data_IF_330005968358
#
_entry.id   IF_330005968358
#
_cell.length_a   1.000
_cell.length_b   1.000
_cell.length_c   1.000
_cell.angle_alpha   90.00
_cell.angle_beta   90.00
_cell.angle_gamma   90.00
#
_symmetry.space_group_name_H-M   'P 1'
#
loop_
_entity.id
_entity.type
_entity.pdbx_description
1 polymer ?
#
# COMPACT_ATOMS: atom_id res chain seq x y z
N UNK A 1 -5.07 4.21 -13.62
CA UNK A 1 -5.99 4.89 -13.82
C UNK A 1 -6.34 5.42 -12.70
N UNK A 2 -6.74 4.71 -11.89
CA UNK A 2 -7.08 5.51 -10.43
C UNK A 2 -5.71 6.90 -9.57
N UNK A 3 -4.78 6.46 -9.46
CA UNK A 3 -3.32 6.96 -9.18
C UNK A 3 -3.25 8.08 -9.93
N UNK A 4 -3.55 7.97 -11.63
CA UNK A 4 -3.68 9.04 -12.72
C UNK A 4 -4.60 10.64 -11.74
N UNK A 5 -5.65 9.83 -11.05
CA UNK A 5 -6.72 10.58 -10.69
C UNK A 5 -6.39 11.52 -9.76
N UNK A 6 -5.59 10.90 -8.75
CA UNK A 6 -4.64 11.67 -7.69
C UNK A 6 -5.26 13.00 -7.48
N UNK A 7 -4.94 14.05 -6.75
CA UNK A 7 -5.15 15.07 -7.14
C UNK A 7 -3.39 15.63 -6.47
N UNK A 8 -2.82 15.60 -6.82
CA UNK A 8 -1.39 15.30 -6.31
C UNK A 8 -0.63 15.49 -7.65
N UNK A 9 0.70 16.63 -7.69
CA UNK A 9 1.66 16.87 -9.06
C UNK A 9 2.43 15.41 -9.13
N UNK A 10 2.04 14.93 -10.35
CA UNK A 10 2.09 13.74 -11.16
C UNK A 10 4.06 13.52 -11.03
N UNK A 11 4.48 14.76 -11.28
CA UNK A 11 6.28 14.87 -11.77
C UNK A 11 6.98 14.63 -9.82
N UNK A 12 5.68 14.77 -9.14
CA UNK A 12 6.35 14.27 -7.67
C UNK A 12 5.84 13.25 -6.77
N UNK A 13 5.29 12.44 -7.86
CA UNK A 13 5.15 10.60 -7.74
C UNK A 13 6.35 10.02 -8.47
N UNK A 14 6.27 8.97 -7.63
CA UNK A 14 7.19 7.96 -8.17
C UNK A 14 5.93 6.73 -7.81
N UNK A 15 5.84 5.66 -9.19
CA UNK A 15 5.34 4.73 -8.84
C UNK A 15 6.36 3.50 -8.78
N UNK A 16 5.83 2.50 -7.68
CA UNK A 16 7.13 1.90 -7.79
C UNK A 16 6.00 0.16 -7.88
N UNK A 17 5.77 -0.80 -8.45
CA UNK A 17 5.41 -1.90 -8.76
C UNK A 17 6.21 -3.17 -8.14
N UNK A 18 6.08 -3.59 -7.04
CA UNK A 18 5.94 -4.94 -6.87
C UNK A 18 5.49 -5.69 -7.47
N UNK A 19 6.16 -6.99 -8.06
CA UNK A 19 6.13 -8.24 -9.04
C UNK A 19 6.92 -9.44 -8.08
N UNK A 20 6.15 -10.40 -8.15
CA UNK A 20 6.73 -11.92 -7.09
C UNK A 20 6.39 -13.04 -8.28
N UNK A 21 7.09 -13.13 -9.28
CA UNK A 21 7.08 -13.84 -10.04
C UNK A 21 6.07 -14.49 -10.28
N UNK A 22 4.87 -13.64 -10.70
CA UNK A 22 3.15 -14.07 -10.60
C UNK A 22 3.31 -15.08 -12.01
N UNK A 23 2.11 -16.19 -12.18
CA UNK A 23 2.07 -17.26 -12.67
C UNK A 23 0.54 -16.97 -13.80
N UNK A 24 0.59 -15.48 -14.22
CA UNK A 24 -0.41 -14.98 -14.44
C UNK A 24 0.16 -13.64 -15.60
N UNK A 25 -0.72 -12.55 -16.45
CA UNK A 25 -0.08 -11.60 -17.32
C UNK A 25 0.16 -10.55 -16.43
N UNK A 26 0.23 -10.51 -15.27
CA UNK A 26 0.97 -9.79 -14.10
C UNK A 26 1.69 -8.69 -14.83
N UNK A 27 3.09 -9.00 -15.27
CA UNK A 27 4.63 -8.70 -15.20
C UNK A 27 4.08 -7.92 -16.65
N UNK A 28 3.15 -8.79 -17.40
CA UNK A 28 2.97 -7.53 -19.21
C UNK A 28 1.85 -6.80 -18.86
N UNK A 29 1.09 -6.83 -18.01
CA UNK A 29 0.44 -5.97 -17.64
C UNK A 29 1.15 -4.16 -17.36
N UNK A 30 1.93 -5.06 -16.02
CA UNK A 30 2.68 -3.68 -15.41
C UNK A 30 3.68 -3.33 -16.18
N UNK A 31 4.48 -3.69 -17.41
CA UNK A 31 5.24 -3.55 -17.87
C UNK A 31 4.45 -2.73 -19.40
N UNK A 32 3.66 -2.56 -19.82
CA UNK A 32 2.19 -1.63 -20.66
C UNK A 32 2.43 -0.87 -19.93
N UNK A 33 1.73 -0.81 -18.75
CA UNK A 33 1.44 0.24 -17.95
C UNK A 33 2.42 1.39 -18.06
N UNK A 34 4.04 0.70 -17.62
CA UNK A 34 5.31 1.65 -17.12
C UNK A 34 5.61 2.14 -18.95
N UNK A 35 5.30 1.37 -19.59
CA UNK A 35 5.33 2.04 -21.25
C UNK A 35 4.69 2.86 -21.60
N UNK A 36 3.56 3.03 -21.06
CA UNK A 36 2.02 4.09 -21.48
C UNK A 36 2.49 5.08 -20.38
N UNK A 37 2.73 5.35 -19.35
CA UNK A 37 2.86 6.48 -18.72
C UNK A 37 3.39 6.81 -18.03
N UNK A 38 4.83 6.73 -18.02
CA UNK A 38 6.44 6.44 -17.73
C UNK A 38 6.53 8.51 -17.71
N UNK A 39 5.79 8.73 -18.98
CA UNK A 39 6.54 10.55 -18.95
C UNK A 39 5.55 11.24 -17.86
N UNK A 40 4.34 10.80 -17.13
CA UNK A 40 3.12 11.63 -16.84
C UNK A 40 3.38 11.58 -15.33
N UNK A 41 4.73 10.61 -14.42
CA UNK A 41 4.97 10.78 -13.80
C UNK A 41 6.00 10.93 -13.11
N UNK A 42 6.58 11.69 -12.01
CA UNK A 42 7.89 12.02 -11.91
C UNK A 42 8.56 10.29 -12.04
N UNK A 43 8.45 9.13 -11.68
CA UNK A 43 8.80 8.09 -12.56
C UNK A 43 7.63 6.71 -12.54
N UNK A 44 8.35 5.40 -12.95
CA UNK A 44 7.53 4.36 -13.05
C UNK A 44 8.66 3.01 -12.81
N UNK A 45 8.74 2.16 -11.59
CA UNK A 45 9.85 1.50 -11.89
C UNK A 45 9.14 0.17 -11.45
N UNK A 46 9.33 -0.89 -11.55
CA UNK A 46 9.10 -2.32 -11.31
C UNK A 46 10.61 -2.85 -10.17
N UNK A 47 9.79 -3.39 -9.01
CA UNK A 47 11.22 -4.16 -8.68
C UNK A 47 10.64 -5.59 -8.44
N UNK A 48 11.80 -6.74 -8.15
CA UNK A 48 11.10 -7.98 -8.16
C UNK A 48 11.30 -7.92 -7.00
N UNK A 49 10.21 -8.49 -6.25
CA UNK A 49 9.79 -8.76 -4.68
C UNK A 49 10.66 -10.55 -4.29
N UNK A 50 11.02 -10.69 -3.00
CA UNK A 50 11.40 -11.74 -2.02
C UNK A 50 10.24 -12.64 -1.46
N UNK A 51 9.54 -13.00 -2.38
CA UNK A 51 8.23 -13.78 -1.24
C UNK A 51 8.94 -15.17 -1.10
N UNK A 52 9.34 -15.50 0.09
CA UNK A 52 8.99 -16.42 0.64
C UNK A 52 7.90 -17.06 1.61
N UNK A 53 6.81 -17.02 1.67
CA UNK A 53 5.60 -17.12 1.92
C UNK A 53 5.29 -18.07 1.41
N UNK A 54 3.98 -18.57 2.11
CA UNK A 54 3.43 -20.05 1.22
C UNK A 54 2.82 -19.98 0.24
N UNK A 55 2.78 -20.18 -1.05
CA UNK A 55 1.27 -20.04 -2.19
C UNK A 55 0.16 -20.89 -1.93
N UNK A 56 -0.91 -19.99 -1.70
CA UNK A 56 -2.10 -20.83 -1.21
C UNK A 56 -2.63 -20.49 -1.86
N UNK A 57 -4.25 -20.61 -2.30
CA UNK A 57 -5.62 -20.47 -3.26
C UNK A 57 -6.07 -19.46 -2.10
N UNK A 58 -6.45 -18.47 -2.54
CA UNK A 58 -7.64 -16.97 -1.86
C UNK A 58 -8.30 -17.44 -0.48
N UNK A 59 -9.33 -18.74 -1.26
CA UNK A 59 -9.63 -19.16 -0.10
C UNK A 59 -9.57 -19.74 1.09
N UNK A 60 -8.02 -20.40 1.19
CA UNK A 60 -7.60 -20.75 2.35
C UNK A 60 -6.24 -19.92 3.23
N UNK A 61 -6.26 -18.42 2.46
CA UNK A 61 -5.48 -17.33 2.81
C UNK A 61 -5.67 -17.16 4.22
N UNK A 62 -6.90 -16.94 4.71
CA UNK A 62 -7.69 -16.27 6.12
C UNK A 62 -7.40 -17.33 7.01
N UNK A 63 -7.24 -18.67 6.81
CA UNK A 63 -6.37 -19.61 7.71
C UNK A 63 -5.72 -19.31 8.80
N UNK A 64 -5.81 -19.46 10.48
CA UNK A 64 -4.52 -19.22 11.40
C UNK A 64 -3.45 -19.64 11.36
N UNK A 65 -3.48 -20.96 11.04
CA UNK A 65 -2.01 -21.30 10.60
C UNK A 65 -1.55 -21.22 9.52
N UNK A 66 -1.99 -20.05 8.37
CA UNK A 66 -0.76 -19.50 7.27
C UNK A 66 -0.53 -18.16 7.62
N UNK A 67 -0.70 -17.62 8.66
CA UNK A 67 -0.79 -15.79 8.77
C UNK A 67 0.56 -15.36 8.72
N UNK A 68 1.30 -16.59 9.87
CA UNK A 68 2.53 -15.75 10.46
C UNK A 68 3.26 -16.11 9.28
N UNK A 69 3.73 -16.93 8.52
CA UNK A 69 4.30 -17.78 7.40
C UNK A 69 4.06 -16.74 6.12
N UNK A 70 2.68 -16.01 6.00
CA UNK A 70 2.45 -15.30 5.13
C UNK A 70 2.85 -13.85 5.16
N UNK A 71 2.52 -13.37 6.32
CA UNK A 71 2.99 -12.00 6.74
C UNK A 71 4.44 -11.89 7.18
N UNK A 72 4.98 -12.81 7.49
CA UNK A 72 6.39 -12.90 7.23
C UNK A 72 6.92 -12.40 5.36
N UNK A 73 6.47 -12.95 4.74
CA UNK A 73 7.04 -13.22 3.41
C UNK A 73 6.41 -11.38 2.81
N UNK A 74 5.46 -11.28 3.38
CA UNK A 74 4.90 -10.01 2.89
C UNK A 74 5.65 -9.05 3.39
N UNK A 75 5.81 -9.28 4.67
CA UNK A 75 6.79 -8.00 5.12
C UNK A 75 8.45 -7.94 4.66
N UNK A 76 8.61 -8.92 4.14
CA UNK A 76 10.03 -9.20 3.13
C UNK A 76 10.19 -8.27 2.01
N UNK A 77 8.60 -8.66 1.17
CA UNK A 77 7.97 -7.56 -0.20
C UNK A 77 7.85 -6.58 -0.07
N UNK A 78 7.56 -6.07 1.21
CA UNK A 78 7.59 -4.10 1.12
C UNK A 78 8.81 -3.50 1.93
N UNK A 79 9.65 -4.66 2.29
CA UNK A 79 11.02 -4.50 2.64
C UNK A 79 12.26 -3.90 1.30
N UNK A 80 11.59 -4.97 0.47
CA UNK A 80 12.24 -4.50 -1.08
C UNK A 80 11.69 -3.42 -1.51
N UNK A 81 10.43 -3.30 -1.31
CA UNK A 81 10.16 -1.86 -2.12
C UNK A 81 10.37 -1.15 -1.57
N UNK A 82 10.25 -0.64 -0.18
CA UNK A 82 11.13 0.30 0.64
C UNK A 82 12.09 0.82 0.27
N UNK A 83 13.41 -0.17 0.22
CA UNK A 83 14.73 -0.32 -0.35
C UNK A 83 14.96 0.25 -1.48
N UNK A 84 14.06 0.06 -2.65
CA UNK A 84 13.66 1.08 -3.85
C UNK A 84 13.60 2.25 -3.92
N UNK A 85 12.46 2.69 -3.09
CA UNK A 85 12.21 3.44 -3.07
C UNK A 85 12.76 4.91 -1.99
N UNK A 86 13.70 4.14 -1.27
CA UNK A 86 14.64 5.11 -0.80
C UNK A 86 15.63 5.71 -1.63
N UNK A 87 15.91 4.70 -2.82
CA UNK A 87 17.19 5.11 -3.53
C UNK A 87 16.69 6.02 -4.68
N UNK A 88 14.99 6.70 -4.34
CA UNK A 88 14.79 7.65 -5.11
C UNK A 88 14.81 8.94 -4.75
N UNK A 89 15.13 8.75 -2.98
CA UNK A 89 14.98 10.11 -2.29
C UNK A 89 13.95 10.61 -1.85
N UNK A 90 12.35 9.51 -2.05
CA UNK A 90 11.57 10.04 -1.40
C UNK A 90 11.08 10.30 -0.14
N UNK A 91 10.21 11.41 0.44
CA UNK A 91 10.58 11.72 1.35
C UNK A 91 9.18 11.32 2.36
N UNK A 92 7.96 10.68 1.47
CA UNK A 92 6.66 10.08 2.12
C UNK A 92 6.27 8.77 0.99
N UNK A 93 6.06 7.40 1.45
CA UNK A 93 5.26 6.51 1.37
C UNK A 93 4.63 6.20 1.42
N UNK A 94 3.43 5.72 0.23
CA UNK A 94 2.08 5.59 0.30
C UNK A 94 1.96 4.15 -0.06
N UNK A 95 1.64 3.03 1.18
CA UNK A 95 1.63 1.78 0.37
C UNK A 95 -0.34 1.51 -0.29
N UNK A 96 -0.31 1.06 -1.00
CA UNK A 96 -1.51 0.61 -1.72
C UNK A 96 -1.26 -0.65 -2.58
N UNK A 97 -2.59 -1.44 -2.02
CA UNK A 97 -2.73 -3.07 -2.11
C UNK A 97 -3.05 -3.09 -3.65
N UNK A 98 -3.22 -3.82 -4.17
CA UNK A 98 -3.47 -4.17 -5.52
C UNK A 98 -5.39 -4.38 -5.67
N UNK A 99 -5.80 -4.89 -4.95
CA UNK A 99 -7.01 -5.22 -4.87
C UNK A 99 -8.33 -3.67 -3.86
N UNK A 100 -7.14 -2.51 -3.93
CA UNK A 100 -7.83 -1.26 -3.53
C UNK A 100 -8.71 -1.02 -5.30
N UNK A 101 -9.96 -0.80 -5.12
CA UNK A 101 -10.91 -0.68 -6.44
C UNK A 101 -10.92 0.76 -6.20
N UNK A 102 -11.01 1.58 -5.75
CA UNK A 102 -11.54 3.16 -5.19
C UNK A 102 -11.00 3.65 -4.71
N UNK A 103 -10.01 5.36 -4.47
CA UNK A 103 -9.52 6.12 -4.32
C UNK A 103 -9.98 7.59 -4.42
N UNK A 104 -10.16 7.91 -3.12
CA UNK A 104 -10.81 9.86 -3.47
C UNK A 104 -9.26 10.63 -4.04
N UNK A 105 -9.65 11.32 -4.79
CA UNK A 105 -8.74 12.35 -5.40
C UNK A 105 -7.93 12.89 -4.52
N UNK A 106 -8.06 13.53 -3.61
CA UNK A 106 -7.36 14.66 -2.95
C UNK A 106 -6.82 13.55 -1.23
N UNK A 107 -7.05 12.41 -1.69
CA UNK A 107 -6.18 10.93 -0.75
C UNK A 107 -5.01 11.38 -0.22
N UNK A 108 -4.13 11.85 -1.02
CA UNK A 108 -2.67 12.68 -0.75
C UNK A 108 -2.64 13.47 0.52
N UNK A 109 -3.62 14.19 0.18
CA UNK A 109 -3.65 16.26 1.03
C UNK A 109 -4.12 15.60 2.15
N UNK A 110 -5.68 14.49 2.06
CA UNK A 110 -5.90 14.60 3.23
C UNK A 110 -4.49 13.83 4.05
N UNK A 111 -3.95 12.56 4.00
CA UNK A 111 -2.86 11.80 4.63
C UNK A 111 -1.96 12.75 5.48
N UNK A 112 -1.38 13.70 3.96
CA UNK A 112 -0.54 14.87 4.54
C UNK A 112 -0.85 15.51 5.49
N UNK A 113 -2.49 15.95 5.55
CA UNK A 113 -2.99 16.77 6.82
C UNK A 113 -2.73 16.32 8.38
N UNK A 114 -3.08 14.81 8.46
CA UNK A 114 -3.09 14.54 9.45
C UNK A 114 -1.54 14.73 10.41
N UNK A 115 -0.75 15.39 9.49
CA UNK A 115 0.81 15.46 10.08
C UNK A 115 1.84 14.60 11.13
N UNK A 116 1.40 13.18 11.01
CA UNK A 116 1.61 12.00 11.78
C UNK A 116 2.66 11.37 10.85
N UNK A 117 3.44 10.86 11.30
CA UNK A 117 4.83 9.67 10.92
C UNK A 117 4.62 8.74 10.06
N UNK A 118 3.32 7.90 10.79
CA UNK A 118 2.45 6.88 10.11
C UNK A 118 0.75 7.39 10.42
N UNK A 119 0.05 7.30 9.09
CA UNK A 119 -1.32 7.19 9.41
C UNK A 119 -1.85 6.45 7.96
N UNK A 120 -2.79 5.33 8.14
CA UNK A 120 -3.38 5.37 7.33
C UNK A 120 -4.89 5.18 7.27
N UNK A 121 -5.60 5.27 6.10
CA UNK A 121 -7.06 5.58 6.10
C UNK A 121 -7.71 3.96 6.64
N UNK A 122 -8.71 4.47 6.74
CA UNK A 122 -9.79 3.35 6.84
C UNK A 122 -10.63 2.76 5.71
N UNK A 123 -10.28 1.25 5.62
CA UNK A 123 -10.34 0.99 3.84
C UNK A 123 -11.92 0.05 4.41
N UNK A 124 -13.05 0.60 3.26
CA UNK A 124 -13.66 0.07 3.30
C UNK A 124 -14.53 -0.58 1.93
N UNK A 125 -15.45 -1.65 2.44
CA UNK A 125 -16.18 -2.23 1.14
C UNK A 125 -17.30 -1.56 0.56
N UNK A 126 -17.80 -0.71 0.89
CA UNK A 126 -18.19 0.08 0.18
C UNK A 126 -18.04 1.64 0.77
N UNK A 127 -18.60 2.91 -0.30
CA UNK A 127 -18.35 3.99 0.29
C UNK A 127 -19.53 4.47 1.88
N UNK A 128 -18.91 4.36 2.46
CA UNK A 128 -19.96 5.49 3.42
C UNK A 128 -19.74 3.56 4.37
N UNK A 129 -19.56 2.59 4.18
CA UNK A 129 -19.71 1.71 4.86
C UNK A 129 -18.65 0.93 5.54
N UNK A 130 -19.48 -0.14 6.65
CA UNK A 130 -18.25 -0.67 7.74
C UNK A 130 -16.89 -0.60 7.28
N UNK A 131 -15.92 -0.43 8.25
CA UNK A 131 -14.42 -0.81 7.85
C UNK A 131 -14.47 -2.16 7.52
N UNK A 132 -13.67 -2.26 6.87
CA UNK A 132 -12.96 -3.32 6.06
C UNK A 132 -11.18 -3.62 6.89
N UNK A 133 -11.04 -3.04 7.67
CA UNK A 133 -9.86 -3.05 7.68
C UNK A 133 -9.92 -3.28 9.31
N UNK A 134 -10.37 -4.98 9.82
CA UNK A 134 -10.57 -5.00 11.59
C UNK A 134 -9.63 -5.30 11.96
N UNK A 135 -7.99 -5.60 11.33
CA UNK A 135 -6.64 -5.59 11.59
C UNK A 135 -5.75 -4.25 12.12
N UNK A 136 -6.73 -3.01 11.74
CA UNK A 136 -5.81 -2.05 12.18
C UNK A 136 -7.04 -1.11 13.36
N UNK A 137 -8.42 -1.24 12.89
CA UNK A 137 -9.32 -0.76 13.37
C UNK A 137 -10.17 -1.31 14.25
N UNK A 138 -9.36 -2.65 14.96
CA UNK A 138 -10.03 -3.24 15.66
C UNK A 138 -10.88 -2.58 16.90
N UNK A 139 -12.25 -2.64 17.27
CA UNK A 139 -13.01 -2.23 18.36
C UNK A 139 -12.19 -2.16 19.90
N UNK A 140 -10.85 -3.16 19.62
CA UNK A 140 -9.99 -3.04 21.23
C UNK A 140 -9.62 -1.34 21.24
N UNK A 141 -9.95 -0.55 20.65
CA UNK A 141 -9.21 0.71 20.69
C UNK A 141 -10.50 1.54 21.25
N UNK A 142 -11.43 0.80 21.66
CA UNK A 142 -12.44 1.78 23.02
C UNK A 142 -11.52 1.98 24.30
N UNK A 143 -10.85 2.41 24.31
CA UNK A 143 -10.21 2.22 26.02
C UNK A 143 -9.29 3.82 26.10
N UNK A 144 -10.37 4.74 26.43
CA UNK A 144 -10.20 5.79 26.63
C UNK A 144 -8.76 6.76 26.45
N UNK A 145 -8.97 7.05 24.55
CA UNK A 145 -8.16 7.97 24.03
C UNK A 145 -7.25 9.00 24.78
N UNK A 146 -7.59 9.41 25.76
CA UNK A 146 -6.77 10.37 26.94
C UNK A 146 -5.32 10.12 27.07
N UNK A 147 -4.80 8.67 26.21
CA UNK A 147 -3.19 8.39 26.93
C UNK A 147 -2.38 8.12 25.97
N UNK A 148 -2.56 8.28 24.09
CA UNK A 148 -1.26 8.23 23.03
C UNK A 148 -1.05 9.29 22.99
N UNK A 149 -0.80 10.52 23.25
CA UNK A 149 -0.23 12.00 23.10
C UNK A 149 -0.21 12.72 24.00
N UNK A 150 1.24 12.19 24.68
CA UNK A 150 1.54 12.75 25.72
C UNK A 150 3.06 13.80 24.57
N UNK A 151 2.97 15.21 24.82
CA UNK A 151 4.01 15.97 23.91
C UNK A 151 5.20 16.12 24.42
N UNK A 152 6.28 15.27 24.97
CA UNK A 152 7.39 15.06 26.07
C UNK A 152 8.22 14.05 25.41
N UNK A 153 9.32 14.42 24.44
CA UNK A 153 10.21 14.49 24.47
C UNK A 153 11.00 14.16 23.02
#
# INVERSE_FOLDING_TARGET
>A
EQIRNLDYPKDRLHVIYGEAASDDRTSEIIAGISKRYSSEFGGISTTELKRNGPRLKRSKRWKPKYQLARRSGLAKARNDLLAEGLKKGSDWFLWLDVDIIGLPTDLVHRLLAAKAKIVTPDCVLSEGGSSYDLNVLSRYWNTDESRIFSPHL
#
